data_IF_657709296987
#
_entry.id   IF_657709296987
#
_cell.length_a   1.000
_cell.length_b   1.000
_cell.length_c   1.000
_cell.angle_alpha   90.00
_cell.angle_beta   90.00
_cell.angle_gamma   90.00
#
_symmetry.space_group_name_H-M   'P 1'
#
loop_
_entity.id
_entity.type
_entity.pdbx_description
1 polymer ?
#
# COMPACT_ATOMS: atom_id res chain seq x y z
N UNK A 1 -14.83 -38.98 -5.23
CA UNK A 1 -15.72 -38.13 -6.40
C UNK A 1 -14.62 -37.65 -7.18
N UNK A 2 -14.98 -37.67 -8.57
CA UNK A 2 -14.08 -37.90 -9.63
C UNK A 2 -14.12 -36.34 -10.28
N UNK A 3 -12.39 -35.95 -9.06
CA UNK A 3 -12.41 -34.53 -9.30
C UNK A 3 -11.82 -33.53 -10.61
N UNK A 4 -11.58 -34.72 -11.67
CA UNK A 4 -11.11 -34.33 -12.89
C UNK A 4 -12.16 -34.06 -13.39
N UNK A 5 -13.33 -34.87 -13.76
CA UNK A 5 -14.35 -34.53 -14.37
C UNK A 5 -15.01 -33.57 -13.76
N UNK A 6 -15.61 -32.97 -12.77
CA UNK A 6 -15.72 -31.93 -12.47
C UNK A 6 -15.03 -30.85 -12.40
N UNK A 7 -13.63 -30.37 -12.74
CA UNK A 7 -12.82 -29.38 -13.22
C UNK A 7 -13.07 -29.04 -14.49
N UNK A 8 -13.17 -30.22 -15.40
CA UNK A 8 -13.37 -30.12 -16.85
C UNK A 8 -14.39 -29.40 -16.95
N UNK A 9 -15.68 -29.71 -16.41
CA UNK A 9 -17.18 -29.42 -16.42
C UNK A 9 -17.24 -27.98 -16.00
N UNK A 10 -16.39 -27.56 -14.66
CA UNK A 10 -16.55 -26.20 -14.36
C UNK A 10 -15.71 -25.17 -15.44
N UNK A 11 -14.67 -25.55 -15.94
CA UNK A 11 -14.26 -24.83 -17.17
C UNK A 11 -15.09 -24.79 -18.55
N UNK A 12 -15.68 -25.29 -18.94
CA UNK A 12 -16.71 -25.41 -20.17
C UNK A 12 -17.54 -24.66 -19.48
N UNK A 13 -18.18 -25.09 -18.26
CA UNK A 13 -19.53 -24.29 -17.98
C UNK A 13 -18.80 -22.29 -17.57
N UNK A 14 -17.44 -22.00 -17.45
CA UNK A 14 -17.45 -20.64 -17.16
C UNK A 14 -17.39 -19.88 -18.44
N UNK A 15 -17.94 -20.37 -19.71
CA UNK A 15 -18.22 -19.66 -21.05
C UNK A 15 -19.63 -19.11 -20.84
N UNK A 16 -20.61 -19.58 -20.57
CA UNK A 16 -22.10 -19.05 -20.47
C UNK A 16 -22.68 -19.29 -19.62
N UNK A 17 -22.04 -20.39 -18.27
CA UNK A 17 -23.18 -20.54 -17.71
C UNK A 17 -22.79 -19.43 -16.02
N UNK A 18 -23.98 -19.40 -15.22
CA UNK A 18 -23.52 -19.41 -14.09
C UNK A 18 -23.02 -20.34 -13.23
N UNK A 19 -21.92 -19.75 -12.09
CA UNK A 19 -21.39 -20.62 -11.39
C UNK A 19 -22.37 -21.43 -10.30
N UNK A 20 -22.07 -22.54 -9.87
CA UNK A 20 -23.23 -22.87 -9.03
C UNK A 20 -23.07 -23.53 -7.77
N UNK A 21 -21.76 -23.73 -6.92
CA UNK A 21 -20.85 -24.30 -5.99
C UNK A 21 -20.06 -23.26 -5.64
N UNK A 22 -19.29 -23.21 -4.63
CA UNK A 22 -18.47 -22.82 -3.73
C UNK A 22 -16.69 -23.35 -4.42
N UNK A 23 -16.53 -24.73 -4.87
CA UNK A 23 -15.88 -25.53 -5.28
C UNK A 23 -15.62 -24.84 -7.31
N UNK A 24 -16.98 -24.91 -7.44
CA UNK A 24 -17.10 -24.15 -8.77
C UNK A 24 -16.31 -22.60 -8.77
N UNK A 25 -17.05 -21.81 -8.22
CA UNK A 25 -16.27 -20.40 -7.99
C UNK A 25 -15.22 -20.05 -7.75
N UNK A 26 -14.15 -20.98 -6.95
CA UNK A 26 -12.90 -20.39 -6.37
C UNK A 26 -12.00 -21.63 -7.88
N UNK A 27 -12.48 -22.51 -7.86
CA UNK A 27 -12.23 -22.44 -9.73
C UNK A 27 -12.15 -21.61 -10.67
N UNK A 28 -13.09 -21.14 -11.03
CA UNK A 28 -13.03 -19.54 -11.78
C UNK A 28 -11.57 -18.63 -11.29
N UNK A 29 -12.26 -18.35 -10.16
CA UNK A 29 -10.86 -17.15 -9.73
C UNK A 29 -9.62 -17.89 -9.95
N UNK A 30 -9.35 -19.01 -9.77
CA UNK A 30 -8.10 -19.46 -9.78
C UNK A 30 -7.89 -19.43 -11.54
N UNK A 31 -8.45 -19.95 -12.20
CA UNK A 31 -8.53 -19.83 -13.87
C UNK A 31 -7.98 -18.53 -14.04
N UNK A 32 -9.18 -17.08 -13.38
CA UNK A 32 -8.76 -16.26 -14.08
C UNK A 32 -7.64 -15.24 -13.21
N UNK A 33 -7.03 -15.96 -12.47
CA UNK A 33 -5.65 -15.30 -11.51
C UNK A 33 -4.55 -15.95 -12.25
N UNK A 34 -4.54 -16.81 -13.24
CA UNK A 34 -3.57 -17.49 -13.40
C UNK A 34 -3.53 -16.97 -14.64
N UNK A 35 -4.64 -16.70 -15.39
CA UNK A 35 -4.28 -16.10 -16.81
C UNK A 35 -3.92 -14.58 -16.50
N UNK A 36 -4.42 -13.86 -15.25
CA UNK A 36 -3.87 -12.23 -15.10
C UNK A 36 -2.10 -12.54 -15.57
N UNK A 37 -1.91 -13.29 -14.39
CA UNK A 37 -0.28 -14.03 -14.39
C UNK A 37 0.38 -14.11 -15.84
N UNK A 38 -0.21 -15.03 -16.64
CA UNK A 38 0.05 -15.64 -17.83
C UNK A 38 0.42 -14.42 -18.74
N UNK A 39 -0.90 -13.37 -18.83
CA UNK A 39 -0.79 -12.03 -19.47
C UNK A 39 -0.11 -11.08 -18.71
N UNK A 40 1.10 -11.17 -17.42
CA UNK A 40 1.91 -10.21 -17.35
C UNK A 40 1.15 -8.92 -16.51
N UNK A 41 0.08 -9.15 -16.32
CA UNK A 41 -0.64 -8.93 -14.72
C UNK A 41 -0.12 -9.20 -13.43
N UNK A 42 0.63 -8.62 -12.76
CA UNK A 42 1.14 -8.72 -11.62
C UNK A 42 -0.15 -8.16 -10.56
N UNK A 43 0.71 -8.30 -9.13
CA UNK A 43 0.08 -7.88 -8.18
C UNK A 43 -1.73 -7.27 -8.29
N UNK A 44 -2.48 -8.53 -8.32
CA UNK A 44 -3.88 -8.87 -8.63
C UNK A 44 -4.26 -8.92 -7.33
N UNK A 45 -4.95 -8.13 -6.47
CA UNK A 45 -5.99 -8.56 -5.43
C UNK A 45 -7.00 -9.31 -6.15
N UNK A 46 -7.77 -10.09 -5.05
CA UNK A 46 -9.17 -10.92 -5.34
C UNK A 46 -10.27 -10.30 -4.80
N UNK A 47 -10.15 -9.06 -3.86
CA UNK A 47 -11.06 -8.43 -3.60
C UNK A 47 -12.60 -9.14 -2.48
N UNK A 48 -13.14 -8.80 -2.33
CA UNK A 48 -14.21 -8.59 -1.31
C UNK A 48 -14.64 -10.12 -1.22
N UNK A 49 -14.00 -11.01 -1.33
CA UNK A 49 -14.44 -12.76 -1.46
C UNK A 49 -15.39 -12.80 -0.17
N UNK A 50 -15.83 -12.51 0.69
CA UNK A 50 -16.84 -12.70 1.52
C UNK A 50 -18.23 -12.37 1.39
N UNK A 51 -18.27 -11.39 0.58
CA UNK A 51 -19.04 -11.09 -0.34
C UNK A 51 -19.63 -11.64 -1.81
N UNK A 52 -18.41 -12.19 -2.01
CA UNK A 52 -18.82 -13.01 -3.83
C UNK A 52 -19.14 -14.12 -3.80
N UNK A 53 -18.67 -14.89 -2.25
CA UNK A 53 -19.17 -16.04 -1.98
C UNK A 53 -20.18 -16.28 -1.14
N UNK A 54 -21.04 -15.30 -0.63
CA UNK A 54 -22.18 -15.57 0.19
C UNK A 54 -22.98 -15.87 -0.62
N UNK A 55 -23.29 -16.20 -1.87
CA UNK A 55 -24.37 -16.91 -2.36
C UNK A 55 -24.24 -18.00 -2.39
N UNK A 56 -23.60 -18.59 -2.34
CA UNK A 56 -23.08 -19.73 -1.94
C UNK A 56 -23.76 -20.65 -0.88
N UNK A 57 -23.96 -22.03 -0.61
CA UNK A 57 -24.56 -22.94 1.02
C UNK A 57 -22.76 -22.77 1.18
N UNK A 58 -22.94 -22.89 2.55
CA UNK A 58 -22.15 -23.39 3.31
C UNK A 58 -22.33 -25.00 3.90
N UNK A 59 -21.23 -25.89 3.42
CA UNK A 59 -20.91 -26.79 4.64
C UNK A 59 -19.83 -26.71 5.17
N UNK A 60 -19.71 -26.87 6.69
CA UNK A 60 -18.78 -26.22 6.94
C UNK A 60 -17.54 -26.74 6.97
N UNK A 61 -17.70 -28.05 7.69
CA UNK A 61 -16.22 -29.12 6.91
C UNK A 61 -15.81 -29.10 6.04
N UNK A 62 -16.59 -29.16 4.86
CA UNK A 62 -16.46 -29.44 3.13
C UNK A 62 -15.56 -27.89 2.69
N UNK A 63 -16.22 -26.69 3.28
CA UNK A 63 -15.88 -25.41 2.96
C UNK A 63 -14.91 -25.27 3.18
N UNK A 64 -14.48 -25.32 4.57
CA UNK A 64 -12.76 -25.07 5.69
C UNK A 64 -11.98 -25.66 4.29
N UNK A 65 -12.01 -27.22 4.33
CA UNK A 65 -11.29 -27.96 3.30
C UNK A 65 -11.12 -27.38 1.93
N UNK A 66 -12.39 -26.84 1.47
CA UNK A 66 -12.24 -26.58 0.09
C UNK A 66 -11.29 -24.73 0.07
N UNK A 67 -11.34 -23.88 0.97
CA UNK A 67 -10.81 -22.93 1.66
C UNK A 67 -9.34 -22.98 1.52
N UNK A 68 -9.23 -24.19 2.33
CA UNK A 68 -7.76 -24.14 2.60
C UNK A 68 -6.77 -24.96 1.15
N UNK A 69 -7.52 -25.97 0.44
CA UNK A 69 -7.05 -26.32 -0.71
C UNK A 69 -6.92 -24.74 -1.93
N UNK A 70 -7.60 -24.05 -1.84
CA UNK A 70 -7.79 -22.94 -2.46
C UNK A 70 -6.18 -22.39 -2.07
N UNK A 71 -6.15 -21.69 -1.19
CA UNK A 71 -5.26 -21.55 0.07
C UNK A 71 -4.11 -21.51 -0.80
N UNK A 72 -3.73 -23.04 -0.80
CA UNK A 72 -2.80 -23.67 -0.85
C UNK A 72 -2.07 -24.02 -2.40
N UNK A 73 -3.55 -23.75 -3.31
CA UNK A 73 -2.92 -23.42 -4.58
C UNK A 73 -2.68 -21.73 -4.98
N UNK A 74 -3.15 -20.87 -4.56
CA UNK A 74 -2.98 -19.84 -4.96
C UNK A 74 -1.60 -19.33 -4.37
N UNK A 75 -1.04 -20.05 -3.46
CA UNK A 75 0.42 -19.64 -2.53
C UNK A 75 1.44 -20.64 -3.77
N UNK A 76 0.91 -21.59 -4.71
CA UNK A 76 2.06 -22.18 -5.30
C UNK A 76 2.61 -20.99 -6.25
N UNK A 77 3.88 -21.14 -6.79
CA UNK A 77 4.59 -20.65 -7.47
C UNK A 77 4.70 -19.21 -6.75
N UNK A 78 4.85 -18.58 -5.63
CA UNK A 78 4.77 -17.22 -5.42
C UNK A 78 6.35 -16.94 -5.48
N UNK A 79 7.48 -17.68 -5.33
CA UNK A 79 8.63 -16.74 -6.24
C UNK A 79 8.23 -16.09 -7.44
N UNK A 80 7.80 -16.57 -8.02
CA UNK A 80 7.77 -16.22 -9.96
C UNK A 80 6.39 -15.02 -9.53
N UNK A 81 5.38 -15.27 -8.67
CA UNK A 81 4.25 -13.92 -8.53
C UNK A 81 5.11 -12.96 -7.37
N UNK A 82 6.07 -12.90 -7.45
CA UNK A 82 6.54 -11.99 -6.09
C UNK A 82 6.95 -10.79 -7.06
N UNK A 83 7.25 -9.31 -6.68
CA UNK A 83 6.81 -8.20 -7.26
C UNK A 83 8.58 -7.70 -7.66
N UNK A 84 9.27 -8.70 -7.55
CA UNK A 84 11.24 -8.86 -7.76
C UNK A 84 11.96 -8.26 -6.71
N UNK A 85 10.56 -7.29 -5.80
CA UNK A 85 11.84 -6.35 -4.78
C UNK A 85 11.79 -7.45 -3.34
N UNK A 86 10.63 -8.02 -3.00
CA UNK A 86 10.55 -8.76 -2.26
C UNK A 86 9.76 -10.09 -2.36
N UNK A 87 10.51 -10.77 -2.08
CA UNK A 87 10.00 -12.40 -2.15
C UNK A 87 8.74 -12.44 -1.17
N UNK A 88 7.43 -13.16 -1.44
CA UNK A 88 6.69 -12.96 -0.68
C UNK A 88 5.32 -11.69 -1.31
N UNK A 89 5.82 -10.76 -1.83
CA UNK A 89 4.99 -9.62 -2.28
C UNK A 89 4.31 -9.74 -3.52
N UNK A 90 2.89 -10.99 -3.40
CA UNK A 90 2.67 -11.15 -4.43
C UNK A 90 1.53 -10.59 -4.80
N UNK A 91 1.20 -9.55 -4.00
CA UNK A 91 -0.09 -8.63 -4.37
C UNK A 91 -1.47 -9.15 -4.35
N UNK A 92 -1.26 -10.52 -4.26
CA UNK A 92 -2.59 -11.33 -4.08
C UNK A 92 -3.13 -11.04 -2.58
N UNK A 93 -4.49 -10.35 -3.02
CA UNK A 93 -5.10 -9.72 -1.17
C UNK A 93 -6.66 -9.92 -1.56
N UNK A 94 -6.99 -11.15 -0.25
CA UNK A 94 -8.68 -11.13 -0.26
C UNK A 94 -8.64 -10.01 1.02
N UNK A 95 -9.41 -9.43 1.00
CA UNK A 95 -10.80 -8.16 1.67
C UNK A 95 -11.79 -8.70 2.22
N UNK A 96 -11.71 -9.02 3.51
CA UNK A 96 -12.85 -9.60 4.04
C UNK A 96 -13.23 -8.50 5.19
N UNK A 97 -14.93 -8.25 5.63
CA UNK A 97 -15.57 -7.44 7.04
C UNK A 97 -15.42 -5.98 5.93
N UNK A 98 -16.09 -5.36 7.54
CA UNK A 98 -15.80 -3.67 7.02
C UNK A 98 -17.57 -3.36 6.83
N UNK A 99 -17.92 -2.00 7.00
CA UNK A 99 -18.94 -1.23 7.22
C UNK A 99 -19.46 -1.12 5.81
N UNK A 100 -20.83 -1.82 5.78
CA UNK A 100 -21.59 -1.52 4.51
C UNK A 100 -22.15 0.00 4.45
N UNK A 101 -23.15 0.46 3.51
CA UNK A 101 -23.63 1.64 3.04
C UNK A 101 -25.13 2.04 3.64
N UNK A 102 -25.78 1.18 4.67
CA UNK A 102 -26.29 1.66 5.71
C UNK A 102 -25.78 1.76 7.13
N UNK A 103 -24.54 1.36 7.22
CA UNK A 103 -23.59 1.97 8.50
C UNK A 103 -23.58 1.03 8.88
N UNK A 104 -24.18 -0.04 9.20
CA UNK A 104 -23.79 -1.24 9.79
C UNK A 104 -22.53 -2.26 9.59
N UNK A 105 -21.84 -3.34 10.42
CA UNK A 105 -20.61 -3.87 10.22
C UNK A 105 -20.92 -5.17 9.64
N UNK A 106 -20.84 -5.50 8.10
CA UNK A 106 -20.91 -6.96 7.38
C UNK A 106 -19.55 -7.59 8.10
N UNK A 107 -19.60 -8.77 8.54
CA UNK A 107 -19.34 -9.93 8.49
C UNK A 107 -20.39 -11.68 8.42
N UNK A 108 -20.08 -12.65 7.62
CA UNK A 108 -20.45 -13.50 7.34
C UNK A 108 -19.49 -14.83 7.70
N UNK A 109 -19.90 -16.12 8.05
CA UNK A 109 -19.37 -17.08 8.05
C UNK A 109 -18.14 -17.72 7.11
N UNK A 110 -17.66 -17.16 6.05
CA UNK A 110 -16.78 -16.80 5.13
C UNK A 110 -15.52 -15.91 5.59
N UNK A 111 -16.66 -14.72 6.36
CA UNK A 111 -15.49 -13.90 6.96
C UNK A 111 -14.46 -14.71 7.77
N UNK A 112 -15.16 -15.44 8.49
CA UNK A 112 -14.71 -16.41 9.95
C UNK A 112 -13.52 -17.11 8.88
N UNK A 113 -14.17 -18.25 8.09
CA UNK A 113 -13.87 -19.49 7.64
C UNK A 113 -12.05 -18.99 7.26
N UNK A 114 -12.44 -17.75 6.18
CA UNK A 114 -11.33 -17.60 5.54
C UNK A 114 -9.95 -16.99 6.90
N UNK A 115 -10.38 -16.52 7.51
CA UNK A 115 -9.35 -16.06 8.98
C UNK A 115 -8.95 -17.32 9.62
N UNK A 116 -10.12 -18.62 10.24
CA UNK A 116 -9.48 -19.86 10.41
C UNK A 116 -8.85 -20.36 10.03
N UNK A 117 -8.70 -20.60 8.41
CA UNK A 117 -7.79 -21.59 7.41
C UNK A 117 -6.49 -20.55 7.79
N UNK A 118 -6.40 -19.60 7.61
CA UNK A 118 -4.83 -18.63 7.60
C UNK A 118 -4.29 -18.97 9.04
N UNK A 119 -4.72 -19.02 10.20
CA UNK A 119 -4.23 -19.53 11.29
C UNK A 119 -3.71 -20.77 11.61
N UNK A 120 -4.94 -22.18 10.97
CA UNK A 120 -4.66 -23.21 11.12
C UNK A 120 -3.67 -23.58 10.33
N UNK A 121 -3.49 -23.20 8.91
CA UNK A 121 -2.25 -23.15 8.07
C UNK A 121 -2.03 -22.40 7.82
N UNK A 122 -0.42 -21.38 8.33
CA UNK A 122 0.21 -20.17 8.24
C UNK A 122 0.96 -20.08 7.22
N UNK A 123 -0.04 -19.77 6.02
CA UNK A 123 0.81 -19.69 4.58
C UNK A 123 0.84 -18.19 4.65
N UNK A 124 1.31 -17.23 3.86
CA UNK A 124 1.59 -15.81 3.96
C UNK A 124 0.80 -15.43 2.59
N UNK A 125 0.90 -15.97 1.56
CA UNK A 125 -0.01 -15.62 0.73
C UNK A 125 -1.37 -16.54 -0.08
N UNK A 126 -2.51 -15.96 -0.09
CA UNK A 126 -3.07 -14.47 -0.08
C UNK A 126 -3.28 -14.07 0.57
N UNK A 127 -2.87 -12.86 0.71
CA UNK A 127 -2.52 -11.76 2.39
C UNK A 127 -4.31 -11.76 2.31
N UNK A 128 -4.46 -11.80 3.64
CA UNK A 128 -6.10 -11.35 4.50
C UNK A 128 -5.64 -10.02 4.79
N UNK A 129 -6.70 -8.96 4.51
CA UNK A 129 -7.07 -7.69 4.77
C UNK A 129 -8.34 -7.66 5.29
N UNK A 130 -8.24 -7.84 6.98
CA UNK A 130 -9.67 -7.41 7.47
C UNK A 130 -9.84 -5.89 7.74
N UNK A 131 -11.58 -5.74 6.94
CA UNK A 131 -11.23 -3.98 7.19
C UNK A 131 -12.45 -4.03 8.72
N UNK A 132 -11.43 -3.74 9.57
CA UNK A 132 -12.07 -2.80 11.10
C UNK A 132 -13.06 -1.51 11.45
N UNK A 133 -13.59 -1.46 12.53
CA UNK A 133 -14.56 -0.42 12.65
C UNK A 133 -15.02 -0.58 14.30
N UNK A 134 -14.98 -0.11 15.08
CA UNK A 134 -15.33 0.29 16.29
C UNK A 134 -17.06 -0.39 16.20
N UNK A 135 -17.16 -0.87 15.14
CA UNK A 135 -18.78 -1.63 14.85
C UNK A 135 -18.71 -3.08 14.81
N UNK A 136 -17.34 -3.12 14.71
CA UNK A 136 -17.39 -4.58 14.21
C UNK A 136 -17.40 -5.72 15.54
N UNK A 137 -17.70 -7.00 15.14
CA UNK A 137 -18.15 -8.35 16.45
C UNK A 137 -16.70 -8.42 17.33
N UNK A 138 -16.88 -8.59 18.64
CA UNK A 138 -15.58 -8.54 19.43
C UNK A 138 -14.98 -10.14 19.35
N UNK A 139 -16.04 -11.14 18.84
CA UNK A 139 -14.95 -12.38 18.26
C UNK A 139 -14.36 -12.71 17.38
N UNK A 140 -14.65 -11.44 16.00
CA UNK A 140 -14.25 -11.64 14.53
C UNK A 140 -12.60 -10.94 15.38
N UNK A 141 -12.72 -10.08 16.14
CA UNK A 141 -11.31 -9.34 16.27
C UNK A 141 -10.65 -10.37 17.17
N UNK A 142 -11.19 -10.90 17.80
CA UNK A 142 -10.10 -11.58 18.70
C UNK A 142 -9.81 -12.94 18.05
N UNK A 143 -10.34 -13.28 16.68
CA UNK A 143 -10.33 -14.38 16.12
C UNK A 143 -8.93 -13.64 15.07
N UNK A 144 -9.19 -12.26 14.77
CA UNK A 144 -8.14 -11.69 13.97
C UNK A 144 -6.70 -11.79 14.19
N UNK A 145 -6.90 -11.36 16.30
CA UNK A 145 -5.80 -11.52 16.87
C UNK A 145 -4.97 -12.68 17.22
N UNK A 146 -5.23 -13.33 17.22
CA UNK A 146 -5.07 -15.37 17.58
C UNK A 146 -4.65 -15.58 15.85
N UNK A 147 -5.16 -15.27 15.28
CA UNK A 147 -4.53 -15.40 13.62
C UNK A 147 -2.71 -14.61 13.47
N UNK A 148 -2.92 -13.45 13.70
CA UNK A 148 -1.75 -13.10 13.74
C UNK A 148 -1.01 -13.15 14.98
N UNK A 149 -1.13 -13.89 15.82
CA UNK A 149 -0.04 -14.26 16.95
C UNK A 149 0.58 -15.45 16.49
N UNK A 150 -0.25 -16.48 15.18
CA UNK A 150 0.67 -16.97 14.71
C UNK A 150 1.93 -16.66 14.10
N UNK A 151 2.42 -15.73 14.12
CA UNK A 151 3.58 -15.36 13.40
C UNK A 151 3.38 -15.28 11.53
N UNK A 152 1.93 -15.40 11.74
CA UNK A 152 2.17 -15.66 10.20
C UNK A 152 1.65 -14.00 9.16
N UNK A 153 1.66 -12.93 10.89
CA UNK A 153 1.55 -11.99 10.08
C UNK A 153 0.51 -11.05 9.27
N UNK A 154 -0.93 -12.10 9.40
CA UNK A 154 -2.25 -11.51 8.82
C UNK A 154 -3.20 -12.20 9.48
N UNK A 155 -4.68 -11.15 9.94
CA UNK A 155 -4.69 -10.35 8.90
C UNK A 155 -4.30 -8.85 8.96
N UNK A 156 -3.75 -8.27 7.93
CA UNK A 156 -3.82 -6.79 7.91
C UNK A 156 -5.17 -6.32 8.07
N UNK A 157 -4.98 -5.20 8.96
CA UNK A 157 -6.00 -4.02 9.27
C UNK A 157 -5.89 -3.46 9.14
N UNK A 158 -7.22 -2.82 8.53
CA UNK A 158 -7.78 -1.51 7.55
C UNK A 158 -8.81 -0.92 8.52
N UNK A 159 -8.74 0.11 8.89
CA UNK A 159 -9.76 1.38 9.71
C UNK A 159 -11.15 2.04 9.50
N UNK A 160 -12.12 1.62 8.95
CA UNK A 160 -12.88 1.65 8.28
C UNK A 160 -13.20 2.81 8.46
N UNK A 161 -13.52 3.15 10.02
CA UNK A 161 -13.68 4.47 10.74
C UNK A 161 -12.99 5.85 10.59
N UNK A 162 -11.80 5.63 9.84
CA UNK A 162 -11.14 6.49 9.57
C UNK A 162 -10.50 6.57 7.74
N UNK A 163 -10.69 5.20 6.98
CA UNK A 163 -10.30 5.46 5.60
C UNK A 163 -11.87 5.90 4.98
N UNK A 164 -13.32 5.34 5.21
CA UNK A 164 -14.13 5.52 4.58
C UNK A 164 -14.37 7.41 4.40
N UNK A 165 -14.42 8.03 5.56
CA UNK A 165 -14.82 9.04 5.30
C UNK A 165 -13.91 9.85 4.32
N UNK A 166 -12.20 9.52 4.85
CA UNK A 166 -11.49 9.92 3.92
C UNK A 166 -11.32 9.75 2.10
N UNK A 167 -12.17 8.61 1.83
CA UNK A 167 -12.46 7.88 0.24
C UNK A 167 -13.51 9.10 -0.16
N UNK A 168 -14.64 9.25 0.66
CA UNK A 168 -15.55 10.15 0.62
C UNK A 168 -14.99 11.67 0.15
N UNK A 169 -14.14 12.46 1.26
CA UNK A 169 -13.44 13.44 1.10
C UNK A 169 -12.77 13.89 -0.23
N UNK A 170 -11.58 12.27 -0.69
CA UNK A 170 -10.79 12.53 -1.93
C UNK A 170 -12.19 12.54 -2.91
N UNK A 171 -13.53 11.94 -2.71
CA UNK A 171 -14.34 11.93 -3.74
C UNK A 171 -14.84 10.49 -4.40
N UNK A 172 -14.92 10.20 -3.74
CA UNK A 172 -15.77 8.16 -3.83
C UNK A 172 -17.31 8.79 -3.27
N UNK A 173 -17.72 7.86 -3.96
CA UNK A 173 -19.09 7.51 -3.58
C UNK A 173 -19.39 7.08 -2.39
N UNK A 174 -20.18 6.86 -1.40
CA UNK A 174 -20.89 6.42 -0.26
C UNK A 174 -20.45 4.97 -0.55
N UNK A 175 -21.12 4.58 -1.21
CA UNK A 175 -21.20 3.08 -1.80
C UNK A 175 -19.84 2.66 -2.17
N UNK A 176 -19.21 4.01 -3.16
CA UNK A 176 -17.91 2.81 -3.48
C UNK A 176 -16.69 2.88 -2.48
N UNK A 177 -16.86 3.68 -1.44
CA UNK A 177 -16.09 4.30 -0.39
C UNK A 177 -16.59 3.00 0.43
N UNK A 178 -17.75 2.55 1.03
CA UNK A 178 -18.21 1.40 1.64
C UNK A 178 -17.43 -0.13 1.44
N UNK A 179 -17.82 -0.08 -0.29
CA UNK A 179 -16.74 -1.31 -0.63
C UNK A 179 -15.60 -1.53 -1.32
N UNK A 180 -15.10 -1.03 -0.61
CA UNK A 180 -13.29 -0.15 -0.95
C UNK A 180 -12.79 -1.79 -1.09
N UNK A 181 -11.69 -2.20 -2.07
CA UNK A 181 -10.71 -3.09 -1.54
C UNK A 181 -9.47 -2.52 -1.66
N UNK A 182 -8.34 -3.22 -1.69
CA UNK A 182 -6.92 -2.17 -1.62
C UNK A 182 -5.74 -2.89 -3.35
N UNK A 183 -5.42 -2.21 -3.71
CA UNK A 183 -4.31 -1.87 -4.40
C UNK A 183 -3.18 -3.10 -4.08
N UNK A 184 -3.07 -4.38 -4.05
CA UNK A 184 -2.14 -4.91 -3.28
C UNK A 184 -2.20 -5.05 -1.93
N UNK A 185 -1.13 -3.88 -1.19
CA UNK A 185 -0.99 -4.18 0.40
C UNK A 185 -2.26 -3.08 0.91
N UNK A 186 -2.14 -1.84 0.88
CA UNK A 186 -3.11 -0.85 1.62
C UNK A 186 -3.98 0.20 1.34
N UNK A 187 -3.28 0.13 -0.39
CA UNK A 187 -3.93 1.68 -1.37
C UNK A 187 -5.54 1.14 -1.49
N UNK A 188 -6.34 2.13 -1.13
CA UNK A 188 -7.78 2.07 -0.82
C UNK A 188 -7.71 1.98 -1.86
N UNK A 189 -9.35 1.05 -3.46
CA UNK A 189 -9.42 2.01 -4.30
C UNK A 189 -10.78 1.09 -4.94
N UNK A 190 -11.85 1.63 -5.53
CA UNK A 190 -13.30 1.11 -5.48
C UNK A 190 -13.41 0.25 -6.44
N UNK A 191 -13.66 -1.28 -5.97
CA UNK A 191 -13.87 -2.43 -6.16
C UNK A 191 -14.71 -2.25 -7.95
N UNK A 192 -13.60 -3.21 -9.06
CA UNK A 192 -14.39 -2.89 -10.07
C UNK A 192 -14.35 -1.48 -10.95
N UNK A 193 -14.06 -0.82 -10.63
CA UNK A 193 -14.40 0.68 -11.18
C UNK A 193 -13.28 1.53 -11.40
N UNK A 194 -12.24 1.16 -11.09
CA UNK A 194 -11.08 2.14 -11.34
C UNK A 194 -9.63 1.79 -11.94
N UNK A 195 -8.79 2.58 -12.73
CA UNK A 195 -7.62 2.81 -13.06
C UNK A 195 -6.77 3.08 -11.70
N UNK A 196 -6.65 2.76 -10.79
CA UNK A 196 -5.62 3.36 -9.72
C UNK A 196 -4.13 2.19 -9.64
N UNK A 197 -3.26 2.91 -10.34
CA UNK A 197 -1.78 2.45 -9.69
C UNK A 197 -1.39 3.13 -8.78
N UNK A 198 -1.25 2.63 -7.51
CA UNK A 198 -1.12 3.57 -6.40
C UNK A 198 0.31 3.88 -5.69
N UNK A 199 1.43 2.87 -6.46
CA UNK A 199 2.51 2.77 -6.38
C UNK A 199 3.47 3.29 -7.34
N UNK A 200 3.61 3.99 -8.33
CA UNK A 200 3.93 4.99 -9.65
C UNK A 200 5.11 5.20 -9.07
N UNK A 201 5.83 6.33 -8.52
CA UNK A 201 6.81 6.95 -8.04
C UNK A 201 6.71 7.21 -6.27
N UNK A 202 7.81 7.23 -5.85
CA UNK A 202 7.98 8.03 -4.54
C UNK A 202 8.42 9.26 -4.42
N UNK A 203 8.21 9.88 -3.11
CA UNK A 203 9.03 10.96 -3.09
C UNK A 203 9.97 10.61 -1.97
N UNK A 204 11.02 11.14 -2.18
CA UNK A 204 12.19 10.27 -0.84
C UNK A 204 12.82 11.17 -0.05
N UNK A 205 12.49 11.39 1.56
CA UNK A 205 12.90 12.08 2.15
C UNK A 205 14.35 11.74 2.67
N UNK A 206 14.45 11.03 2.56
CA UNK A 206 15.97 10.10 2.36
C UNK A 206 17.10 11.41 1.54
N UNK A 207 16.47 11.35 0.19
CA UNK A 207 17.47 12.11 -0.80
C UNK A 207 17.12 14.12 -0.47
N UNK A 208 15.89 13.90 -0.03
CA UNK A 208 15.64 15.36 0.15
C UNK A 208 16.63 16.17 0.94
N UNK A 209 16.79 15.51 2.17
CA UNK A 209 17.72 14.74 3.16
C UNK A 209 19.12 15.73 2.52
N UNK A 210 19.85 14.85 1.91
CA UNK A 210 21.11 14.73 1.02
C UNK A 210 21.53 15.81 0.65
N UNK A 211 20.27 16.29 -0.75
CA UNK A 211 20.25 17.54 -0.91
C UNK A 211 20.28 18.77 -0.25
N UNK A 212 19.58 18.50 0.79
CA UNK A 212 19.67 19.78 1.77
C UNK A 212 21.22 19.92 2.96
N UNK A 213 21.63 18.95 3.24
CA UNK A 213 23.11 19.26 3.22
C UNK A 213 24.13 19.34 2.12
N UNK A 214 23.98 19.05 0.96
CA UNK A 214 24.67 19.27 -0.07
C UNK A 214 24.71 20.69 -0.69
N UNK A 215 23.27 21.39 0.04
CA UNK A 215 23.56 22.86 -0.97
C UNK A 215 23.98 23.78 0.06
N UNK A 216 24.37 24.89 -0.81
CA UNK A 216 25.58 25.65 -0.23
C UNK A 216 25.20 26.81 0.64
N UNK A 217 23.72 26.70 0.68
CA UNK A 217 23.07 27.54 1.71
C UNK A 217 23.08 26.95 3.44
N UNK A 218 22.79 25.59 3.26
CA UNK A 218 23.39 24.31 4.41
C UNK A 218 23.79 25.42 5.74
N UNK A 219 24.61 25.99 5.52
CA UNK A 219 26.09 26.02 6.77
C UNK A 219 25.89 27.51 7.05
N UNK A 220 25.10 28.30 6.00
CA UNK A 220 24.45 29.79 6.40
C UNK A 220 23.36 29.82 7.30
N UNK A 221 22.55 28.47 7.46
CA UNK A 221 21.65 28.72 8.25
C UNK A 221 21.72 28.85 9.30
N UNK A 222 21.22 30.23 9.95
CA UNK A 222 21.36 30.59 11.45
C UNK A 222 20.35 29.89 12.41
N UNK A 223 19.05 29.53 12.20
CA UNK A 223 18.69 28.37 13.33
C UNK A 223 17.87 27.41 12.43
N UNK A 224 17.14 26.74 13.39
CA UNK A 224 16.56 25.21 12.98
C UNK A 224 15.54 25.56 11.64
N UNK A 225 14.43 26.94 11.75
CA UNK A 225 13.82 27.09 10.74
C UNK A 225 14.28 27.31 9.52
N UNK A 226 15.04 28.28 9.48
CA UNK A 226 15.80 27.96 8.00
C UNK A 226 16.51 26.79 7.27
N UNK A 227 16.83 26.12 8.29
CA UNK A 227 17.20 24.70 7.56
C UNK A 227 16.02 23.95 7.13
N UNK A 228 15.06 23.82 7.92
CA UNK A 228 13.63 23.20 7.71
C UNK A 228 13.25 24.11 6.37
N UNK A 229 12.90 25.25 6.47
CA UNK A 229 12.56 25.47 4.84
C UNK A 229 13.63 25.16 4.02
N UNK A 230 15.00 24.94 3.72
CA UNK A 230 16.16 24.44 2.72
C UNK A 230 15.46 23.45 2.83
N UNK A 231 15.16 22.28 3.59
CA UNK A 231 14.88 20.70 3.80
C UNK A 231 13.83 20.72 2.61
N UNK A 232 12.14 21.43 3.18
CA UNK A 232 10.88 21.66 2.61
C UNK A 232 11.05 21.92 0.79
N UNK A 233 11.67 22.40 0.95
CA UNK A 233 11.95 23.12 -0.50
C UNK A 233 12.70 22.54 -1.41
N UNK A 234 13.50 21.18 -0.97
CA UNK A 234 13.81 20.07 -1.66
C UNK A 234 12.94 19.11 -1.80
N UNK A 235 11.97 18.92 -0.87
CA UNK A 235 10.78 17.86 -0.72
C UNK A 235 9.97 19.08 -2.12
N UNK A 236 9.78 19.94 -2.51
CA UNK A 236 8.78 20.37 -3.36
C UNK A 236 9.67 20.31 -4.81
N UNK A 237 10.99 20.29 -5.01
CA UNK A 237 11.52 20.05 -6.02
C UNK A 237 11.42 18.38 -6.00
N UNK A 238 11.37 17.93 -5.15
CA UNK A 238 11.24 16.29 -5.28
C UNK A 238 9.57 15.91 -5.95
N UNK A 239 8.69 16.33 -5.73
CA UNK A 239 7.39 16.71 -5.69
C UNK A 239 7.11 16.64 -7.67
N UNK A 240 7.80 18.15 -7.40
CA UNK A 240 8.02 18.76 -8.88
C UNK A 240 8.20 17.46 -9.55
N UNK A 241 9.15 16.79 -9.74
CA UNK A 241 10.09 15.75 -10.67
C UNK A 241 9.11 14.34 -10.58
N UNK A 242 8.50 13.97 -9.42
CA UNK A 242 6.83 13.58 -9.69
C UNK A 242 6.00 13.58 -10.44
N UNK A 243 5.83 15.17 -10.00
CA UNK A 243 4.79 15.15 -11.36
C UNK A 243 4.96 15.28 -12.90
N UNK A 244 6.50 15.48 -13.11
CA UNK A 244 6.81 15.52 -14.39
C UNK A 244 6.54 14.18 -14.97
N UNK A 245 7.04 13.26 -13.87
CA UNK A 245 6.59 11.85 -14.20
C UNK A 245 5.50 11.35 -14.59
N UNK A 246 4.16 11.65 -13.67
CA UNK A 246 2.96 11.22 -13.76
C UNK A 246 2.53 11.71 -15.00
N UNK A 247 2.67 13.14 -15.57
CA UNK A 247 2.23 13.92 -16.89
C UNK A 247 2.94 12.83 -18.14
N UNK A 248 3.79 12.20 -18.04
CA UNK A 248 4.37 11.67 -19.14
C UNK A 248 4.34 10.18 -19.15
N UNK A 249 3.21 9.17 -18.38
CA UNK A 249 2.82 8.04 -18.44
C UNK A 249 1.98 7.95 -19.65
N UNK A 250 2.56 6.94 -20.48
CA UNK A 250 1.47 6.35 -21.68
C UNK A 250 1.16 5.14 -21.24
N UNK A 251 0.10 4.81 -20.97
CA UNK A 251 -0.94 3.31 -20.72
C UNK A 251 -0.85 2.76 -21.85
N UNK A 252 -0.43 1.46 -21.96
CA UNK A 252 -0.71 0.43 -22.88
C UNK A 252 -2.25 -0.32 -23.16
N UNK A 253 -2.89 -0.24 -24.02
CA UNK A 253 -3.66 -0.87 -24.12
C UNK A 253 -4.15 -2.08 -23.55
N UNK A 254 -5.02 -2.65 -22.23
CA UNK A 254 -5.55 -3.46 -21.65
C UNK A 254 -7.25 -3.77 -21.48
N UNK A 255 -7.35 -4.82 -22.80
CA UNK A 255 -8.57 -4.84 -22.67
C UNK A 255 -9.46 -6.07 -21.74
N UNK A 256 -8.03 -6.82 -21.27
CA UNK A 256 -8.45 -8.06 -20.38
C UNK A 256 -9.07 -7.05 -19.06
N UNK A 257 -7.95 -5.63 -18.14
CA UNK A 257 -8.66 -5.37 -17.26
C UNK A 257 -10.30 -4.55 -17.98
N UNK A 258 -10.30 -4.05 -19.23
CA UNK A 258 -11.16 -3.18 -19.31
C UNK A 258 -12.19 -3.83 -19.04
N UNK A 259 -12.36 -5.51 -19.29
CA UNK A 259 -13.35 -6.45 -19.36
C UNK A 259 -14.03 -6.90 -17.69
N UNK A 260 -12.91 -6.87 -16.81
CA UNK A 260 -13.58 -6.45 -15.50
C UNK A 260 -13.33 -5.10 -14.92
N UNK A 261 -13.78 -4.23 -15.44
CA UNK A 261 -13.81 -2.50 -14.89
C UNK A 261 -15.46 -2.77 -15.82
N UNK A 262 -16.59 -2.54 -15.47
CA UNK A 262 -18.12 -1.89 -15.63
C UNK A 262 -18.16 -0.78 -16.75
N UNK A 263 -17.86 0.41 -16.34
CA UNK A 263 -17.75 1.49 -16.79
C UNK A 263 -16.98 1.33 -18.47
N UNK A 264 -15.88 0.74 -18.31
CA UNK A 264 -14.69 1.09 -19.69
C UNK A 264 -15.85 0.02 -20.58
N UNK A 265 -16.65 -1.34 -19.96
CA UNK A 265 -18.04 -1.42 -20.87
C UNK A 265 -18.78 -1.09 -21.16
N UNK A 266 -19.15 -0.16 -20.35
CA UNK A 266 -20.68 0.73 -20.90
C UNK A 266 -20.36 2.29 -21.73
N UNK A 267 -18.92 2.73 -21.93
CA UNK A 267 -18.23 3.57 -22.22
C UNK A 267 -17.74 3.16 -23.79
N UNK A 268 -17.44 1.74 -24.01
CA UNK A 268 -16.94 1.32 -25.23
C UNK A 268 -15.37 1.47 -25.03
N UNK A 269 -14.68 1.92 -23.68
CA UNK A 269 -13.09 2.65 -23.74
C UNK A 269 -12.36 1.66 -22.99
N UNK A 270 -11.14 1.80 -23.35
CA UNK A 270 -10.15 1.09 -22.60
C UNK A 270 -9.83 1.66 -21.82
N UNK A 271 -9.33 0.89 -20.60
CA UNK A 271 -9.06 1.25 -19.09
C UNK A 271 -8.15 2.46 -19.31
N UNK A 272 -7.00 1.91 -20.32
CA UNK A 272 -5.86 2.49 -20.34
C UNK A 272 -5.93 4.49 -20.63
N UNK A 273 -7.58 4.29 -21.47
CA UNK A 273 -8.29 6.01 -22.00
C UNK A 273 -8.62 6.51 -21.41
N UNK A 274 -8.88 5.81 -19.87
CA UNK A 274 -9.70 6.34 -18.90
C UNK A 274 -11.12 6.22 -19.02
N UNK A 275 -12.04 4.74 -19.53
CA UNK A 275 -12.96 4.00 -19.30
C UNK A 275 -13.43 3.86 -18.00
N UNK A 276 -12.68 3.84 -16.87
CA UNK A 276 -12.91 3.63 -15.37
C UNK A 276 -13.88 5.05 -14.74
N UNK A 277 -14.37 4.53 -13.77
CA UNK A 277 -15.56 5.55 -13.39
C UNK A 277 -13.94 6.50 -12.20
N UNK A 278 -12.84 5.90 -11.70
CA UNK A 278 -11.68 6.58 -11.38
C UNK A 278 -10.71 6.40 -12.14
N UNK A 279 -10.17 7.55 -11.96
CA UNK A 279 -8.43 7.20 -12.92
C UNK A 279 -7.63 7.79 -12.65
N UNK A 280 -7.63 7.21 -11.06
CA UNK A 280 -6.68 8.17 -9.77
C UNK A 280 -5.36 7.74 -10.41
N UNK A 281 -4.06 8.34 -10.16
CA UNK A 281 -2.68 7.80 -9.44
C UNK A 281 -2.80 7.85 -8.15
N UNK A 282 -1.43 6.56 -7.74
CA UNK A 282 -1.13 7.23 -6.66
C UNK A 282 0.61 7.05 -6.71
N UNK A 283 1.31 7.85 -5.61
CA UNK A 283 2.44 7.90 -5.18
C UNK A 283 2.45 8.01 -3.74
N UNK A 284 3.81 6.97 -3.29
CA UNK A 284 4.08 6.93 -1.54
C UNK A 284 5.57 7.94 -1.47
N UNK A 285 5.40 7.80 -0.62
CA UNK A 285 6.75 8.28 0.20
C UNK A 285 7.90 7.06 1.01
N UNK A 286 9.29 7.74 1.52
CA UNK A 286 10.16 7.08 2.09
C UNK A 286 10.79 7.64 2.21
N UNK A 287 11.84 7.18 3.44
CA UNK A 287 12.51 7.64 4.61
C UNK A 287 12.38 8.77 5.18
N UNK A 288 10.84 8.65 5.66
CA UNK A 288 10.24 9.79 6.19
C UNK A 288 11.05 9.91 8.07
N UNK A 289 11.30 8.54 8.25
CA UNK A 289 11.86 8.22 9.84
C UNK A 289 13.79 8.67 9.50
N UNK A 290 14.25 8.74 8.94
CA UNK A 290 15.72 8.75 8.82
C UNK A 290 15.48 10.69 8.69
N UNK A 291 14.83 11.03 7.89
CA UNK A 291 14.30 12.71 7.98
C UNK A 291 14.08 13.57 9.21
N UNK A 292 13.37 13.27 9.80
CA UNK A 292 12.86 13.17 10.80
C UNK A 292 13.73 13.47 11.74
N UNK A 293 14.21 12.15 12.10
CA UNK A 293 15.94 11.65 13.04
C UNK A 293 16.55 12.91 12.87
N UNK A 294 17.36 12.73 11.26
CA UNK A 294 18.51 13.89 11.26
C UNK A 294 18.04 15.38 11.48
N UNK A 295 16.66 15.91 11.03
CA UNK A 295 16.36 17.32 11.49
C UNK A 295 16.40 17.12 12.68
N UNK A 296 15.93 16.49 13.87
CA UNK A 296 15.97 16.45 15.24
C UNK A 296 16.98 16.61 15.88
N UNK A 297 18.06 15.74 15.63
CA UNK A 297 19.11 15.25 16.18
C UNK A 297 20.18 16.88 15.28
N UNK A 298 20.31 17.14 14.34
CA UNK A 298 20.63 18.50 13.89
C UNK A 298 19.92 20.04 15.19
N UNK A 299 18.76 19.28 15.49
CA UNK A 299 17.97 20.88 16.09
C UNK A 299 19.10 20.88 17.44
N UNK A 300 19.03 19.91 18.36
CA UNK A 300 19.23 19.81 19.22
C UNK A 300 20.62 19.65 19.30
N UNK A 301 21.76 19.34 18.36
CA UNK A 301 23.01 19.14 17.96
C UNK A 301 23.74 20.39 17.93
N UNK A 302 23.51 20.72 16.73
CA UNK A 302 23.65 21.83 16.21
C UNK A 302 23.41 23.66 16.49
N UNK A 303 21.93 23.26 17.21
CA UNK A 303 21.32 24.86 17.44
C UNK A 303 21.08 25.25 19.24
N UNK A 304 20.57 24.19 19.87
CA UNK A 304 20.23 23.78 21.38
C UNK A 304 21.34 23.53 21.84
N UNK A 305 22.50 22.67 21.98
CA UNK A 305 23.25 22.38 22.66
C UNK A 305 24.58 22.83 21.86
N UNK A 306 25.02 23.17 20.81
CA UNK A 306 25.83 24.01 19.90
C UNK A 306 27.31 23.01 20.42
N UNK A 307 26.88 21.74 20.45
CA UNK A 307 28.06 20.76 20.17
C UNK A 307 29.17 20.63 18.81
N UNK A 308 28.04 20.67 17.94
CA UNK A 308 28.18 20.64 16.29
C UNK A 308 27.72 21.74 15.68
N UNK A 309 28.74 22.21 14.56
CA UNK A 309 28.67 22.79 13.73
C UNK A 309 28.05 22.19 12.07
N UNK A 310 27.53 22.78 11.08
CA UNK A 310 26.45 22.66 10.35
C UNK A 310 27.80 22.31 9.38
N UNK A 311 28.23 22.98 9.23
CA UNK A 311 29.73 22.25 8.34
C UNK A 311 30.50 20.92 8.81
N UNK A 312 30.60 20.38 10.15
CA UNK A 312 30.70 19.15 10.24
C UNK A 312 29.62 18.10 10.60
N UNK A 313 28.55 18.67 10.30
CA UNK A 313 27.18 17.78 10.18
C UNK A 313 27.22 17.10 8.29
N UNK A 314 27.57 18.80 7.70
CA UNK A 314 27.45 18.05 6.45
C UNK A 314 29.12 16.94 6.45
N UNK A 315 30.43 17.54 6.37
CA UNK A 315 31.42 16.76 6.07
C UNK A 315 30.95 14.79 6.69
N UNK A 316 30.50 14.57 7.92
CA UNK A 316 30.04 13.54 8.55
C UNK A 316 29.35 12.75 7.58
N UNK A 317 28.22 13.36 6.79
CA UNK A 317 27.66 12.75 5.97
C UNK A 317 27.79 12.41 4.68
N UNK A 318 28.93 13.35 4.34
CA UNK A 318 29.23 12.93 3.02
C UNK A 318 30.56 12.17 3.24
N UNK A 319 31.02 11.94 4.25
CA UNK A 319 31.95 11.08 4.74
C UNK A 319 31.66 9.78 5.17
N UNK A 320 30.33 10.01 5.97
CA UNK A 320 29.45 8.29 6.26
C UNK A 320 30.37 8.11 7.76
N UNK A 321 31.25 9.12 8.24
CA UNK A 321 31.73 8.90 9.22
C UNK A 321 30.97 9.45 10.66
N UNK A 322 30.22 8.23 11.45
CA UNK A 322 29.57 8.34 12.56
C UNK A 322 30.33 8.48 13.74
N UNK A 323 31.68 8.09 13.75
CA UNK A 323 31.94 8.02 15.03
C UNK A 323 32.21 8.85 15.83
N UNK A 324 32.31 10.31 15.42
CA UNK A 324 32.59 11.01 16.77
C UNK A 324 31.10 11.67 17.31
N UNK A 325 29.82 11.37 16.45
CA UNK A 325 28.34 11.54 16.78
C UNK A 325 27.60 10.33 17.62
N UNK A 326 27.98 9.45 17.28
CA UNK A 326 26.76 7.70 17.28
C UNK A 326 26.39 8.01 18.67
N UNK A 327 27.05 8.21 19.73
CA UNK A 327 26.70 8.12 21.11
C UNK A 327 26.07 9.44 21.03
N UNK A 328 25.83 10.27 20.42
CA UNK A 328 24.91 11.69 20.71
C UNK A 328 23.83 11.48 19.82
N UNK A 329 23.89 10.84 18.69
CA UNK A 329 21.98 10.71 17.88
C UNK A 329 21.32 9.67 18.32
N UNK A 330 20.25 10.61 18.61
CA UNK A 330 19.32 9.51 19.05
C UNK A 330 17.83 9.37 17.66
N UNK A 331 17.45 8.48 18.28
CA UNK A 331 15.97 7.75 17.62
C UNK A 331 15.23 8.58 17.89
N UNK A 332 14.30 9.57 16.90
CA UNK A 332 13.24 10.34 17.31
C UNK A 332 11.84 10.28 16.94
N UNK A 333 11.81 9.37 16.02
CA UNK A 333 10.71 8.88 15.23
C UNK A 333 10.11 7.81 16.37
N UNK A 334 8.93 7.65 16.52
CA UNK A 334 8.16 6.62 17.15
C UNK A 334 8.09 7.13 18.62
N UNK A 335 8.64 7.74 18.84
CA UNK A 335 8.49 8.29 20.54
C UNK A 335 7.17 9.04 20.57
N UNK A 336 6.69 9.71 22.00
CA UNK A 336 5.99 10.25 22.49
C UNK A 336 5.80 11.67 22.02
N UNK A 337 6.89 12.46 21.66
CA UNK A 337 7.62 13.49 21.68
C UNK A 337 6.85 14.54 20.51
N UNK A 338 6.08 15.69 20.71
CA UNK A 338 5.06 16.19 20.38
C UNK A 338 6.24 16.79 18.77
N UNK A 339 7.38 17.44 18.82
CA UNK A 339 8.23 17.59 18.56
C UNK A 339 8.55 17.01 16.79
N UNK A 340 8.23 15.52 16.96
CA UNK A 340 8.39 14.69 16.07
C UNK A 340 6.90 14.79 15.29
N UNK A 341 5.61 14.62 16.03
CA UNK A 341 4.34 15.04 14.93
C UNK A 341 4.42 16.32 14.38
N UNK A 342 4.79 17.39 15.21
CA UNK A 342 4.47 18.98 14.49
C UNK A 342 5.53 18.65 12.90
N UNK A 343 6.50 17.95 12.93
CA UNK A 343 7.56 17.76 12.15
C UNK A 343 7.03 16.99 10.66
N UNK A 344 6.76 15.46 11.30
CA UNK A 344 5.76 15.03 10.23
C UNK A 344 4.93 15.81 9.92
N UNK A 345 3.68 16.65 10.80
CA UNK A 345 2.69 17.18 9.86
C UNK A 345 3.10 18.39 8.82
N UNK A 346 4.20 19.00 9.13
CA UNK A 346 5.20 20.16 8.24
C UNK A 346 5.54 19.26 6.67
N UNK A 347 5.98 18.13 6.90
CA UNK A 347 6.61 17.51 5.77
C UNK A 347 5.39 16.95 5.20
N UNK A 348 4.53 16.37 5.53
CA UNK A 348 3.14 15.58 5.18
C UNK A 348 2.22 16.73 4.34
N UNK A 349 1.89 17.90 5.01
CA UNK A 349 1.31 18.74 4.65
C UNK A 349 1.86 19.45 3.12
N UNK A 350 3.72 19.99 3.29
CA UNK A 350 4.19 19.93 2.22
C UNK A 350 3.79 19.15 0.99
N UNK A 351 4.03 17.50 1.13
CA UNK A 351 3.72 16.58 0.38
C UNK A 351 2.33 17.03 -0.40
N UNK A 352 1.48 17.27 0.36
CA UNK A 352 -0.37 17.24 0.32
C UNK A 352 -0.30 18.64 -0.81
N UNK A 353 0.32 19.59 0.10
CA UNK A 353 -0.26 20.84 -0.61
C UNK A 353 0.58 20.86 -2.35
N UNK A 354 1.75 20.12 -2.57
CA UNK A 354 1.94 19.72 -3.68
C UNK A 354 1.51 19.14 -4.79
N UNK A 355 0.87 18.17 -4.08
CA UNK A 355 0.11 17.37 -5.04
C UNK A 355 -1.52 17.11 -5.09
N UNK A 356 -2.09 17.95 -4.17
CA UNK A 356 -3.58 17.72 -4.31
C UNK A 356 -4.25 18.35 -5.58
N UNK A 357 -3.80 19.79 -6.28
CA UNK A 357 -4.03 20.24 -7.44
C UNK A 357 -3.98 19.43 -8.55
N UNK A 358 -2.94 18.76 -8.55
CA UNK A 358 -2.49 17.92 -9.62
C UNK A 358 -3.71 16.87 -10.12
N UNK A 359 -4.33 17.29 -11.89
CA UNK A 359 -4.97 15.98 -12.23
C UNK A 359 -3.48 15.57 -13.41
N UNK A 360 -4.22 14.50 -13.64
CA UNK A 360 -3.73 13.71 -14.68
C UNK A 360 -4.85 13.78 -16.16
N UNK A 361 -4.19 13.35 -17.41
CA UNK A 361 -5.01 13.43 -18.43
C UNK A 361 -6.13 12.99 -18.24
N UNK A 362 -6.37 12.12 -17.52
CA UNK A 362 -8.11 11.40 -17.22
C UNK A 362 -8.68 12.39 -16.04
N UNK A 363 -8.51 13.33 -15.79
CA UNK A 363 -8.87 14.45 -14.54
C UNK A 363 -9.05 13.70 -13.77
N UNK A 364 -8.24 12.63 -13.41
CA UNK A 364 -7.88 11.91 -11.80
C UNK A 364 -6.92 12.67 -10.78
N UNK A 365 -7.38 12.34 -9.57
CA UNK A 365 -6.42 12.97 -8.74
C UNK A 365 -5.43 12.21 -8.52
N UNK A 366 -4.48 13.14 -7.40
CA UNK A 366 -3.17 12.08 -7.24
C UNK A 366 -4.11 11.69 -5.48
N UNK A 367 -3.57 10.11 -5.22
CA UNK A 367 -3.31 9.93 -3.63
C UNK A 367 -2.19 9.69 -3.29
N UNK A 368 -1.87 10.37 -2.03
CA UNK A 368 -0.20 10.13 -1.55
C UNK A 368 -0.64 8.91 -0.38
N UNK A 369 0.59 8.12 -0.29
CA UNK A 369 0.63 7.42 1.19
C UNK A 369 1.79 7.34 1.76
N UNK A 370 2.12 6.94 3.26
CA UNK A 370 3.44 7.19 3.82
C UNK A 370 3.78 5.63 3.77
N UNK A 371 5.01 5.16 3.11
CA UNK A 371 5.63 4.07 3.34
C UNK A 371 5.45 3.63 1.71
N UNK A 372 6.74 3.43 1.23
CA UNK A 372 6.88 2.54 0.40
C UNK A 372 7.81 1.31 0.28
N UNK A 373 7.39 0.56 -0.13
CA UNK A 373 8.13 -0.92 -0.06
C UNK A 373 9.46 -1.08 -0.74
N UNK A 374 9.59 -0.30 -1.80
CA UNK A 374 11.16 -0.17 -2.22
C UNK A 374 11.67 0.80 -1.54
N UNK A 375 12.10 0.73 -0.08
CA UNK A 375 13.05 1.36 0.90
C UNK A 375 14.78 0.87 0.56
N UNK A 376 14.48 -0.36 0.59
CA UNK A 376 16.07 -0.98 0.50
C UNK A 376 16.57 -0.45 -1.15
N UNK A 377 15.78 -0.72 -1.94
CA UNK A 377 16.25 0.02 -3.47
C UNK A 377 16.33 1.50 -3.38
N UNK A 378 15.49 2.23 -2.91
CA UNK A 378 15.92 3.78 -2.58
C UNK A 378 16.66 4.03 -1.72
N UNK A 379 17.35 3.41 -0.73
CA UNK A 379 17.97 3.72 0.19
C UNK A 379 19.43 3.64 -0.58
N UNK A 380 19.47 2.49 -1.74
CA UNK A 380 20.95 2.00 -2.47
C UNK A 380 21.35 3.07 -3.05
N UNK A 381 20.81 4.31 -3.29
CA UNK A 381 20.88 5.77 -4.05
C UNK A 381 21.46 7.10 -3.64
N UNK A 382 20.59 6.89 -1.96
CA UNK A 382 21.25 7.87 -1.28
C UNK A 382 22.50 7.86 -0.16
N UNK A 383 22.58 9.25 -0.06
CA UNK A 383 24.07 9.47 0.68
C UNK A 383 23.62 9.12 2.42
N UNK A 384 24.54 9.07 3.07
CA UNK A 384 24.53 9.44 4.85
C UNK A 384 23.27 10.14 5.35
N UNK A 385 22.81 9.88 5.98
CA UNK A 385 21.96 10.87 7.08
C UNK A 385 22.02 11.02 8.35
N UNK A 386 21.65 11.54 8.70
CA UNK A 386 21.92 12.58 10.19
C UNK A 386 21.25 11.50 11.25
N UNK A 387 21.19 10.60 11.26
CA UNK A 387 20.22 9.46 11.82
C UNK A 387 21.28 8.33 12.43
N UNK A 388 22.04 8.41 12.14
CA UNK A 388 23.47 7.63 11.95
C UNK A 388 23.40 6.22 11.01
N UNK A 389 22.43 6.73 9.55
CA UNK A 389 22.78 5.12 8.89
C UNK A 389 23.39 5.97 7.77
N UNK A 390 24.12 4.76 7.61
CA UNK A 390 25.47 5.02 6.78
C UNK A 390 24.45 4.86 5.17
N UNK A 391 25.71 5.59 4.42
CA UNK A 391 24.86 5.44 2.69
C UNK A 391 24.91 4.22 2.13
N UNK A 392 24.15 4.71 1.26
CA UNK A 392 23.41 3.15 0.63
C UNK A 392 22.85 2.07 1.45
N UNK A 393 22.59 2.64 2.72
CA UNK A 393 21.76 1.46 3.82
C UNK A 393 20.16 1.46 3.02
N UNK A 394 19.28 0.66 3.62
CA UNK A 394 18.02 0.49 3.36
C UNK A 394 17.76 2.18 4.53
N UNK A 395 16.26 3.07 4.05
CA UNK A 395 15.87 3.68 4.40
C UNK A 395 14.80 3.16 5.56
#
# INVERSE_FOLDING_TARGET
IDRLNNTKTYFLRMKDQKCSSLEEALQRILFWSSLFWQSQHTLVGIGRLDKVLARYKLDIPESVQIIGDFYSEMHRYFAFKSSGKLLGDTGQIIVLGGIDPNGDYFCNEYTHIFIEVMRDKPIPDPKILLRISSKMPDDLLELAIQCIATGVGCPLLSNDDVIIPALEEFGYTHADACNYVTSACWEPMAYGKSLEKNNIKSINFGRCFEKTYNNDEFTACKNFEGLLTLFLNEVDREAETVINILNNIRWEKNPLRSLFTEDCIVKGKDISEGGATYNNYGVLTVGLANAVDSLLNIKELCFEEKKFTLDQVRSICRESNFESVDSSLKKWYGTENTQVAQLVEQMTDRVYNNLSSYRNRFYGKVKWGLSASNYVESGAVVGATFDGRNKNEPL
#
